data_IF_828895015236
#
_entry.id   IF_828895015236
#
_cell.length_a   1.000
_cell.length_b   1.000
_cell.length_c   1.000
_cell.angle_alpha   90.00
_cell.angle_beta   90.00
_cell.angle_gamma   90.00
#
_symmetry.space_group_name_H-M   'P 1'
#
loop_
_entity.id
_entity.type
_entity.pdbx_description
1 polymer ?
#
# COMPACT_ATOMS: atom_id res chain seq x y z
N UNK A 1 8.46 12.69 -21.44
CA UNK A 1 9.12 11.23 -20.82
C UNK A 1 7.73 10.79 -19.87
N UNK A 2 7.61 9.31 -19.61
CA UNK A 2 6.75 8.95 -18.49
C UNK A 2 6.74 9.64 -17.20
N UNK A 3 5.97 9.97 -16.77
CA UNK A 3 5.63 10.40 -15.18
C UNK A 3 5.07 9.74 -13.86
N UNK A 4 5.59 9.41 -13.18
CA UNK A 4 5.42 8.96 -11.78
C UNK A 4 3.98 9.11 -10.95
N UNK A 5 3.43 8.15 -10.41
CA UNK A 5 2.60 8.62 -9.94
C UNK A 5 2.87 9.93 -8.55
N UNK A 6 3.86 10.04 -8.19
CA UNK A 6 3.74 11.81 -7.87
C UNK A 6 4.63 12.73 -8.69
N UNK A 7 4.02 12.81 -9.94
CA UNK A 7 4.14 13.77 -11.10
C UNK A 7 5.96 13.82 -11.66
N UNK A 8 6.78 12.98 -10.82
CA UNK A 8 7.94 13.11 -11.38
C UNK A 8 8.52 12.17 -12.56
N UNK A 9 9.52 13.05 -13.37
CA UNK A 9 10.28 11.72 -14.58
C UNK A 9 11.32 11.41 -13.65
N UNK A 10 11.81 10.17 -14.36
CA UNK A 10 12.95 9.87 -13.93
C UNK A 10 14.57 10.83 -14.03
N UNK A 11 13.90 11.84 -14.90
CA UNK A 11 14.96 12.96 -14.51
C UNK A 11 15.32 13.82 -13.56
N UNK A 12 13.96 13.76 -13.34
CA UNK A 12 13.84 14.81 -11.68
C UNK A 12 14.28 13.94 -10.50
N UNK A 13 14.16 12.56 -10.96
CA UNK A 13 14.76 11.06 -9.74
C UNK A 13 15.83 10.95 -9.78
N UNK A 14 16.90 11.18 -11.25
CA UNK A 14 18.50 11.51 -11.36
C UNK A 14 19.23 12.24 -10.85
N UNK A 15 18.86 13.07 -10.35
CA UNK A 15 19.10 14.41 -9.52
C UNK A 15 19.18 14.46 -7.89
N UNK A 16 18.43 13.52 -7.33
CA UNK A 16 17.99 12.90 -6.10
C UNK A 16 18.93 12.05 -5.43
N UNK A 17 19.53 12.44 -4.02
CA UNK A 17 20.60 11.71 -3.19
C UNK A 17 19.59 10.72 -2.81
N UNK A 18 20.24 9.09 -2.17
CA UNK A 18 19.38 8.26 -1.79
C UNK A 18 18.78 8.97 -0.24
N UNK A 19 18.86 10.01 0.33
CA UNK A 19 18.53 10.65 1.24
C UNK A 19 17.00 11.23 0.66
N UNK A 20 17.11 11.59 -0.10
CA UNK A 20 16.06 12.36 -0.67
C UNK A 20 14.95 11.40 -1.06
N UNK A 21 15.06 10.38 -1.78
CA UNK A 21 14.80 9.63 -1.93
C UNK A 21 13.94 8.22 -0.74
N UNK A 22 14.57 8.64 -0.18
CA UNK A 22 14.70 7.81 1.04
C UNK A 22 13.32 8.56 2.13
N UNK A 23 13.22 10.28 2.03
CA UNK A 23 12.09 10.78 2.72
C UNK A 23 10.96 10.89 2.00
N UNK A 24 10.99 10.96 0.59
CA UNK A 24 9.86 10.94 -0.09
C UNK A 24 9.54 9.35 -0.22
N UNK A 25 9.84 8.14 -0.21
CA UNK A 25 9.44 7.00 0.32
C UNK A 25 8.65 7.39 1.62
N UNK A 26 9.00 7.57 2.52
CA UNK A 26 8.62 8.11 4.01
C UNK A 26 7.29 8.61 3.71
N UNK A 27 6.87 9.90 2.91
CA UNK A 27 5.82 10.53 2.54
C UNK A 27 4.88 9.26 2.11
N UNK A 28 5.50 8.54 0.98
CA UNK A 28 4.54 7.72 0.16
C UNK A 28 3.93 6.86 1.30
N UNK A 29 4.64 5.60 2.52
CA UNK A 29 4.21 5.35 3.34
C UNK A 29 3.02 6.08 4.30
N UNK A 30 3.72 7.09 4.61
CA UNK A 30 2.84 7.97 5.37
C UNK A 30 1.38 8.02 4.82
N UNK A 31 1.38 8.72 3.57
CA UNK A 31 -0.11 8.49 3.13
C UNK A 31 -0.36 7.55 2.56
N UNK A 32 -0.09 6.25 2.48
CA UNK A 32 -0.49 4.92 2.28
C UNK A 32 -1.28 4.60 3.57
N UNK A 33 -0.81 4.80 4.95
CA UNK A 33 -1.23 4.22 6.23
C UNK A 33 -2.38 5.29 6.53
N UNK A 34 -2.00 6.52 5.96
CA UNK A 34 -3.71 7.76 5.95
C UNK A 34 -5.39 7.25 5.16
N UNK A 35 -4.75 6.38 4.24
CA UNK A 35 -5.51 5.92 2.97
C UNK A 35 -5.89 4.79 3.70
N UNK A 36 -5.02 4.02 4.06
CA UNK A 36 -5.61 2.67 4.62
C UNK A 36 -6.72 2.80 6.05
N UNK A 37 -5.79 3.33 6.54
CA UNK A 37 -6.65 3.86 8.18
C UNK A 37 -8.50 4.23 8.09
N UNK A 38 -8.62 5.09 7.11
CA UNK A 38 -9.83 5.98 6.20
C UNK A 38 -10.52 5.14 5.64
N UNK A 39 -10.29 4.11 5.19
CA UNK A 39 -10.77 2.90 4.53
C UNK A 39 -11.59 1.81 5.63
N UNK A 40 -10.77 1.44 6.73
CA UNK A 40 -11.00 0.69 8.03
C UNK A 40 -12.11 1.23 8.04
N UNK A 41 -12.32 2.59 8.31
CA UNK A 41 -12.87 3.05 9.53
C UNK A 41 -14.61 3.31 8.91
N UNK A 42 -14.46 2.60 7.76
CA UNK A 42 -15.49 2.88 6.86
C UNK A 42 -16.15 1.66 6.71
N UNK A 43 -15.77 0.47 7.18
CA UNK A 43 -16.04 -1.05 7.44
C UNK A 43 -15.74 -1.41 8.80
N UNK A 44 -15.22 -1.12 9.47
CA UNK A 44 -14.88 -2.01 10.45
C UNK A 44 -13.46 -0.58 11.65
N UNK A 45 -14.06 -0.59 12.62
CA UNK A 45 -13.22 0.20 13.29
C UNK A 45 -12.62 -0.40 14.66
N UNK A 46 -12.74 -1.53 15.03
CA UNK A 46 -11.93 -2.15 15.56
C UNK A 46 -10.57 -3.00 14.85
N UNK A 47 -10.00 -4.31 15.50
CA UNK A 47 -9.00 -4.83 15.16
C UNK A 47 -8.55 -5.12 13.98
N UNK A 48 -7.47 -5.35 13.29
CA UNK A 48 -7.24 -5.97 12.21
C UNK A 48 -6.13 -6.36 12.11
N UNK A 49 -5.87 -7.46 11.45
CA UNK A 49 -4.83 -8.65 11.42
C UNK A 49 -3.95 -8.00 10.34
N UNK A 50 -2.14 -8.09 10.76
CA UNK A 50 -1.76 -7.91 9.77
C UNK A 50 -1.16 -9.20 8.88
N UNK A 51 -1.19 -9.12 7.67
CA UNK A 51 -1.04 -10.21 7.09
C UNK A 51 0.57 -9.95 5.97
N UNK A 52 1.25 -9.27 6.51
CA UNK A 52 2.48 -9.08 5.80
C UNK A 52 2.86 -7.49 6.19
N UNK A 53 4.29 -7.30 6.28
CA UNK A 53 5.07 -6.07 6.47
C UNK A 53 4.78 -5.17 5.41
N UNK A 54 4.58 -3.98 5.78
CA UNK A 54 4.26 -2.90 4.84
C UNK A 54 5.47 -1.66 4.55
N UNK A 55 6.53 -1.55 5.10
CA UNK A 55 7.40 -0.34 5.90
C UNK A 55 8.64 -0.84 4.39
N UNK A 56 9.01 -1.80 4.08
CA UNK A 56 10.12 -2.00 2.86
C UNK A 56 9.77 -1.54 0.99
N UNK A 57 9.86 -1.21 0.88
CA UNK A 57 9.20 -0.88 -0.98
C UNK A 57 9.50 -2.14 -1.31
N UNK A 58 8.31 -2.87 -2.34
CA UNK A 58 8.57 -3.96 -3.65
C UNK A 58 9.37 -3.18 -4.45
N UNK A 59 9.96 -4.27 -5.35
CA UNK A 59 11.00 -3.55 -6.68
C UNK A 59 9.38 -3.49 -7.41
N UNK A 60 9.47 -2.55 -8.61
CA UNK A 60 8.72 -1.73 -9.26
C UNK A 60 8.32 -2.46 -10.71
N UNK A 61 8.74 -3.85 -10.67
CA UNK A 61 8.57 -4.81 -11.75
C UNK A 61 6.94 -4.76 -12.39
N UNK A 62 6.14 -5.82 -12.55
CA UNK A 62 4.97 -5.96 -13.27
C UNK A 62 4.54 -6.61 -12.15
N UNK A 63 5.09 -6.76 -11.17
CA UNK A 63 4.14 -7.92 -10.06
C UNK A 63 3.28 -6.95 -9.03
N UNK A 64 3.34 -6.23 -8.63
CA UNK A 64 2.75 -5.22 -7.60
C UNK A 64 2.10 -4.10 -7.54
N UNK A 65 2.14 -3.28 -8.80
CA UNK A 65 1.90 -1.48 -9.11
C UNK A 65 0.31 -2.64 -10.00
N UNK A 66 -1.01 -1.25 -9.85
CA UNK A 66 -2.13 -1.12 -10.16
C UNK A 66 -1.68 -1.15 -11.99
N UNK A 67 -0.69 -0.25 -12.58
CA UNK A 67 -0.11 -0.19 -13.85
C UNK A 67 0.71 -0.13 -14.04
N UNK A 68 1.43 -0.86 -15.06
CA UNK A 68 2.66 -1.05 -15.22
C UNK A 68 2.88 0.42 -15.76
N UNK A 69 4.36 0.99 -15.62
CA UNK A 69 4.73 2.54 -15.60
C UNK A 69 5.79 1.79 -17.11
N UNK A 70 5.50 3.05 -18.31
CA UNK A 70 6.23 2.64 -19.46
C UNK A 70 8.04 2.97 -19.07
N UNK A 71 8.56 1.64 -19.30
CA UNK A 71 10.24 1.85 -18.96
C UNK A 71 10.69 1.58 -17.46
N UNK A 72 9.52 1.25 -16.81
CA UNK A 72 9.66 1.03 -15.68
C UNK A 72 10.55 -0.78 -15.46
N UNK A 73 11.38 -0.51 -14.62
CA UNK A 73 11.82 -2.22 -14.24
C UNK A 73 11.85 -2.48 -12.75
N UNK A 74 12.38 -3.47 -12.36
CA UNK A 74 12.76 -3.43 -10.41
C UNK A 74 13.68 -2.93 -10.12
N UNK A 75 14.55 -2.44 -10.73
CA UNK A 75 15.91 -1.79 -10.58
C UNK A 75 15.67 -0.27 -10.43
N UNK A 76 14.54 -0.01 -11.29
CA UNK A 76 14.74 1.72 -11.56
C UNK A 76 12.85 2.37 -10.92
N UNK A 77 12.46 1.64 -10.57
CA UNK A 77 11.30 1.91 -9.53
C UNK A 77 10.92 0.81 -8.89
N UNK A 78 9.81 1.67 -7.99
CA UNK A 78 8.72 0.65 -6.75
C UNK A 78 7.50 1.03 -6.86
N UNK A 79 7.07 0.19 -5.81
CA UNK A 79 5.30 0.50 -5.61
C UNK A 79 5.17 -0.09 -3.91
N UNK A 80 4.08 0.68 -3.38
CA UNK A 80 3.77 0.45 -1.80
C UNK A 80 2.56 -0.02 -1.84
N UNK A 81 2.29 -1.06 -1.06
CA UNK A 81 1.19 -1.70 -0.78
C UNK A 81 1.14 -2.51 0.59
N UNK A 82 -0.15 -2.53 1.09
CA UNK A 82 -0.69 -3.04 2.09
C UNK A 82 -1.58 -3.49 2.42
N UNK A 83 -2.03 -4.74 3.23
CA UNK A 83 -3.28 -5.15 3.51
C UNK A 83 -3.23 -5.51 4.91
N UNK A 84 -4.71 -5.59 5.33
CA UNK A 84 -5.43 -6.31 6.37
C UNK A 84 -6.56 -7.02 6.34
N UNK A 85 -6.63 -7.77 7.14
CA UNK A 85 -8.03 -8.40 7.56
C UNK A 85 -8.21 -8.63 8.83
N UNK A 86 -9.84 -8.30 8.49
CA UNK A 86 -10.81 -8.66 9.80
C UNK A 86 -11.69 -9.97 9.09
N UNK A 87 -12.56 -10.34 10.29
CA UNK A 87 -12.83 -11.59 10.53
C UNK A 87 -14.68 -11.16 10.81
N UNK A 88 -15.38 -11.08 10.02
CA UNK A 88 -16.78 -10.98 10.77
C UNK A 88 -17.05 -12.62 11.30
N UNK A 89 -18.15 -11.65 12.54
CA UNK A 89 -18.90 -13.17 13.81
C UNK A 89 -19.54 -13.72 13.01
N UNK A 90 -20.37 -12.81 11.55
CA UNK A 90 -21.24 -13.46 10.87
C UNK A 90 -20.65 -13.98 9.65
N UNK A 91 -20.40 -15.26 9.73
CA UNK A 91 -19.98 -16.23 8.43
C UNK A 91 -21.02 -15.88 7.24
N UNK A 92 -20.62 -15.35 6.07
CA UNK A 92 -21.05 -15.44 5.24
C UNK A 92 -19.96 -14.40 3.53
N UNK A 93 -20.47 -14.37 2.06
CA UNK A 93 -19.98 -13.59 1.47
C UNK A 93 -21.09 -12.67 1.09
N UNK A 94 -21.83 -12.21 1.67
CA UNK A 94 -23.12 -11.58 1.50
C UNK A 94 -22.22 -9.89 0.27
N UNK A 95 -22.41 -9.91 -0.83
CA UNK A 95 -22.27 -9.05 -1.84
C UNK A 95 -22.72 -7.53 -0.88
N UNK A 96 -23.77 -7.86 0.27
CA UNK A 96 -24.43 -6.36 0.61
C UNK A 96 -23.39 -5.50 2.08
N UNK A 97 -22.32 -6.40 2.18
CA UNK A 97 -21.08 -5.98 2.85
C UNK A 97 -19.58 -5.14 2.09
N UNK A 98 -19.89 -5.19 1.02
CA UNK A 98 -19.51 -4.33 0.35
C UNK A 98 -20.00 -2.61 0.49
N UNK A 99 -21.46 -2.89 0.84
CA UNK A 99 -22.17 -1.03 0.74
C UNK A 99 -21.88 -0.08 1.45
N UNK A 100 -20.97 -0.09 2.83
CA UNK A 100 -20.23 0.74 3.37
C UNK A 100 -19.13 1.59 2.67
N UNK A 101 -18.44 0.53 1.57
CA UNK A 101 -17.38 1.09 1.43
C UNK A 101 -17.62 1.66 0.01
N UNK A 102 -18.66 1.36 -0.53
CA UNK A 102 -19.52 1.94 -2.12
C UNK A 102 -19.99 3.36 -1.52
N UNK A 103 -20.50 3.31 -0.42
CA UNK A 103 -21.19 4.19 0.27
C UNK A 103 -19.98 5.87 0.59
N UNK A 104 -18.57 4.94 1.05
CA UNK A 104 -17.51 5.91 1.15
C UNK A 104 -17.09 6.40 -0.54
N UNK A 105 -16.41 5.29 -1.42
CA UNK A 105 -16.30 5.83 -2.71
C UNK A 105 -17.48 6.63 -3.45
N UNK A 106 -18.70 6.73 -3.08
CA UNK A 106 -19.79 7.66 -3.51
C UNK A 106 -19.55 9.03 -2.98
N UNK A 107 -19.44 8.72 -1.42
CA UNK A 107 -19.22 9.97 -0.60
C UNK A 107 -17.94 10.97 -0.98
N UNK A 108 -16.58 10.26 -1.43
CA UNK A 108 -15.78 11.18 -1.83
C UNK A 108 -15.81 11.52 -3.91
N UNK A 109 -16.90 10.85 -4.24
CA UNK A 109 -16.73 10.95 -5.92
C UNK A 109 -15.44 10.34 -6.56
N UNK A 110 -15.32 8.93 -6.29
CA UNK A 110 -14.79 8.13 -6.86
C UNK A 110 -15.56 7.30 -7.64
N UNK A 111 -14.85 7.16 -8.92
CA UNK A 111 -15.43 6.13 -9.72
C UNK A 111 -14.74 4.73 -9.45
N UNK A 112 -15.72 3.88 -8.85
CA UNK A 112 -15.70 2.33 -8.40
C UNK A 112 -16.13 1.42 -9.32
N UNK A 113 -15.20 -0.05 -9.32
CA UNK A 113 -15.49 -0.84 -10.36
C UNK A 113 -16.05 -1.97 -8.70
N UNK A 114 -16.67 -3.01 -9.24
CA UNK A 114 -17.35 -3.88 -8.59
C UNK A 114 -16.73 -5.32 -9.40
N UNK A 115 -16.17 -6.29 -8.85
CA UNK A 115 -16.08 -7.75 -9.40
C UNK A 115 -16.72 -9.00 -8.70
N UNK A 116 -17.07 -9.60 -9.24
CA UNK A 116 -17.42 -11.11 -8.00
C UNK A 116 -16.23 -12.29 -8.74
N UNK A 117 -16.10 -12.85 -8.45
CA UNK A 117 -15.02 -14.10 -8.58
C UNK A 117 -15.47 -15.19 -7.79
N UNK A 118 -15.98 -16.26 -8.39
CA UNK A 118 -16.41 -17.50 -7.60
C UNK A 118 -17.69 -16.81 -6.54
N UNK A 119 -17.15 -16.94 -5.44
CA UNK A 119 -17.79 -16.86 -4.40
C UNK A 119 -17.14 -15.60 -3.04
N UNK A 120 -15.93 -14.88 -3.56
CA UNK A 120 -15.73 -13.92 -3.50
C UNK A 120 -16.46 -12.40 -3.96
N UNK A 121 -16.29 -11.28 -3.38
CA UNK A 121 -16.97 -10.11 -3.79
C UNK A 121 -15.97 -8.98 -3.30
N UNK A 122 -15.67 -8.23 -4.24
CA UNK A 122 -14.39 -7.13 -4.19
C UNK A 122 -15.10 -5.97 -4.84
N UNK A 123 -14.94 -4.61 -4.21
CA UNK A 123 -14.92 -3.18 -4.71
C UNK A 123 -13.69 -2.70 -4.51
N UNK A 124 -13.29 -1.94 -5.87
CA UNK A 124 -12.46 -1.05 -5.73
C UNK A 124 -12.30 0.60 -6.32
N UNK A 125 -11.79 1.23 -5.82
CA UNK A 125 -11.66 2.77 -6.31
C UNK A 125 -9.93 2.96 -6.29
N UNK A 126 -10.00 4.68 -7.40
CA UNK A 126 -8.57 5.14 -7.07
C UNK A 126 -9.18 6.68 -6.86
N UNK A 127 -8.47 7.30 -5.57
CA UNK A 127 -8.21 8.19 -5.01
C UNK A 127 -7.63 9.02 -6.06
N UNK A 128 -8.22 10.49 -5.81
CA UNK A 128 -7.75 11.64 -6.43
C UNK A 128 -6.22 11.62 -6.70
N UNK A 129 -5.56 11.08 -6.00
CA UNK A 129 -3.99 11.43 -5.31
C UNK A 129 -3.69 9.96 -5.93
N UNK A 130 -3.76 9.07 -6.48
CA UNK A 130 -3.73 7.86 -7.27
C UNK A 130 -3.64 6.68 -6.63
N UNK A 131 -3.97 6.29 -5.36
CA UNK A 131 -3.91 5.12 -4.81
C UNK A 131 -4.98 4.53 -4.97
N UNK A 132 -4.70 2.67 -5.18
CA UNK A 132 -6.04 2.20 -5.53
C UNK A 132 -6.33 1.51 -4.32
N UNK A 133 -7.86 2.03 -3.79
CA UNK A 133 -8.16 0.96 -2.39
C UNK A 133 -8.83 -0.05 -2.82
N UNK A 134 -8.96 -1.34 -2.46
CA UNK A 134 -9.61 -2.55 -2.80
C UNK A 134 -10.13 -3.40 -1.31
N UNK A 135 -11.66 -3.37 -1.44
CA UNK A 135 -12.02 -3.80 -0.54
C UNK A 135 -12.50 -5.61 -1.05
N UNK A 136 -12.44 -6.71 -0.15
CA UNK A 136 -12.68 -8.11 -0.45
C UNK A 136 -13.37 -8.73 0.27
N UNK A 137 -14.38 -8.97 0.24
CA UNK A 137 -15.12 -9.92 1.33
C UNK A 137 -14.77 -11.32 0.50
N UNK A 138 -14.51 -12.34 1.37
CA UNK A 138 -13.73 -13.43 1.45
C UNK A 138 -15.64 -14.91 1.51
N UNK A 139 -15.41 -15.83 0.82
CA UNK A 139 -16.56 -16.53 1.29
C UNK A 139 -16.30 -17.53 2.74
N UNK A 140 -15.28 -17.24 3.67
CA UNK A 140 -14.72 -17.91 4.78
C UNK A 140 -15.11 -16.89 6.19
N UNK A 141 -15.88 -16.09 5.63
CA UNK A 141 -16.41 -14.87 6.49
C UNK A 141 -15.16 -13.56 6.59
N UNK A 142 -14.26 -13.54 6.11
CA UNK A 142 -12.93 -12.94 6.72
C UNK A 142 -13.35 -11.81 5.36
N UNK A 143 -12.71 -10.73 5.58
CA UNK A 143 -12.99 -8.91 4.79
C UNK A 143 -11.06 -8.81 4.90
N UNK A 144 -10.68 -8.94 3.77
CA UNK A 144 -9.82 -8.17 3.26
C UNK A 144 -9.60 -6.61 2.77
N UNK A 145 -8.54 -5.42 3.37
CA UNK A 145 -8.54 -4.10 2.51
C UNK A 145 -7.29 -4.44 2.33
N UNK A 146 -7.10 -3.71 1.10
CA UNK A 146 -5.49 -3.65 0.60
C UNK A 146 -5.40 -2.48 -0.29
N UNK A 147 -4.26 -1.34 0.01
CA UNK A 147 -4.22 -0.47 -0.77
C UNK A 147 -3.21 -0.24 -1.56
N UNK A 148 -2.94 0.08 -2.61
CA UNK A 148 -1.67 -0.14 -3.58
C UNK A 148 -1.38 1.40 -4.37
N UNK A 149 -0.34 1.60 -4.46
CA UNK A 149 0.00 3.15 -4.77
C UNK A 149 0.59 2.68 -6.50
N UNK A 150 0.95 4.12 -7.14
CA UNK A 150 1.25 3.88 -8.19
C UNK A 150 2.48 3.41 -8.30
N UNK A 151 3.10 3.45 -9.33
CA UNK A 151 4.56 3.34 -9.77
C UNK A 151 5.43 4.68 -9.46
N UNK A 152 6.39 4.37 -8.84
CA UNK A 152 7.78 5.47 -8.35
C UNK A 152 8.68 5.50 -8.90
N UNK A 153 9.37 6.10 -10.13
CA UNK A 153 10.72 6.40 -10.22
C UNK A 153 11.46 6.14 -8.96
N UNK A 154 12.56 5.82 -8.71
CA UNK A 154 14.14 5.56 -8.30
C UNK A 154 15.37 5.31 -8.80
N UNK A 155 16.48 5.76 -8.59
CA UNK A 155 17.99 5.75 -9.33
C UNK A 155 18.03 4.46 -9.28
N UNK A 156 18.16 3.75 -7.94
CA UNK A 156 18.59 2.29 -7.15
C UNK A 156 17.52 1.95 -6.66
N UNK A 157 16.56 1.19 -7.01
CA UNK A 157 15.89 0.30 -5.77
C UNK A 157 16.49 -0.86 -4.76
N UNK A 158 17.42 -1.15 -5.54
CA UNK A 158 17.94 -1.61 -4.48
C UNK A 158 18.53 -0.71 -3.28
N UNK A 159 19.19 0.07 -3.25
CA UNK A 159 19.79 0.98 -2.54
C UNK A 159 18.98 1.58 -1.48
N UNK A 160 17.56 1.90 -1.78
CA UNK A 160 16.61 2.28 -1.53
C UNK A 160 16.12 1.46 -0.46
N UNK A 161 15.72 0.33 -1.09
CA UNK A 161 15.52 -0.91 -0.21
C UNK A 161 16.40 -1.34 0.85
N UNK A 162 17.62 -1.30 1.07
CA UNK A 162 18.83 -1.71 1.85
C UNK A 162 18.57 -0.51 2.68
N UNK A 163 18.53 0.74 2.35
CA UNK A 163 18.55 1.87 3.37
C UNK A 163 17.31 2.00 4.58
N UNK A 164 16.14 1.63 3.55
CA UNK A 164 15.12 1.32 4.78
C UNK A 164 15.04 -0.27 5.44
N UNK A 165 15.45 -1.04 4.77
CA UNK A 165 14.77 -2.06 5.58
C UNK A 165 15.96 -2.73 6.08
N UNK A 166 17.44 -2.58 6.23
CA UNK A 166 18.61 -2.09 6.73
C UNK A 166 18.16 -1.54 8.05
N UNK A 167 17.45 -0.25 8.31
CA UNK A 167 17.17 0.24 9.54
C UNK A 167 15.47 -0.20 9.92
N UNK A 168 15.04 -1.25 9.28
CA UNK A 168 14.05 -1.88 9.71
C UNK A 168 13.86 -2.90 10.39
N UNK A 169 13.24 -3.09 12.09
CA UNK A 169 13.27 -4.06 13.19
C UNK A 169 12.76 -5.23 12.50
N UNK A 170 12.10 -5.10 11.25
CA UNK A 170 11.05 -5.92 11.12
C UNK A 170 9.84 -6.12 12.02
N UNK A 171 9.72 -5.65 13.53
CA UNK A 171 8.39 -5.92 14.38
C UNK A 171 7.63 -5.20 13.66
N UNK A 172 6.35 -6.32 13.53
CA UNK A 172 4.56 -5.76 13.27
C UNK A 172 4.05 -6.18 14.31
N UNK A 173 3.25 -5.85 14.67
CA UNK A 173 2.06 -6.07 15.57
C UNK A 173 1.17 -7.30 15.12
N UNK A 174 0.38 -8.26 15.34
CA UNK A 174 -0.24 -9.35 14.71
C UNK A 174 -1.59 -8.50 14.42
N UNK A 175 -2.05 -7.84 15.43
CA UNK A 175 -3.22 -7.14 15.10
C UNK A 175 -3.21 -5.35 15.73
N UNK A 176 -3.63 -4.42 14.98
CA UNK A 176 -3.65 -2.82 15.04
C UNK A 176 -5.33 -2.52 15.26
N UNK A 177 -5.48 -1.28 15.85
CA UNK A 177 -6.53 -0.43 15.41
C UNK A 177 -6.29 0.18 13.92
N UNK A 178 -7.62 0.86 13.37
CA UNK A 178 -7.62 1.75 12.09
C UNK A 178 -6.26 3.18 12.56
N UNK A 179 -5.18 2.77 11.71
CA UNK A 179 -4.49 3.96 11.86
C UNK A 179 -3.16 3.88 12.79
N UNK A 180 -3.30 2.48 13.76
CA UNK A 180 -2.13 2.07 14.21
C UNK A 180 -1.24 1.40 13.68
N UNK A 181 0.32 1.97 13.66
CA UNK A 181 1.09 1.11 12.33
C UNK A 181 2.62 1.53 12.80
N UNK A 182 3.31 0.88 13.10
CA UNK A 182 5.07 0.99 13.69
C UNK A 182 5.60 2.27 13.20
N UNK A 183 6.32 3.35 14.06
CA UNK A 183 7.23 4.01 13.19
C UNK A 183 7.75 3.67 11.87
N UNK A 184 7.77 4.50 11.45
CA UNK A 184 9.03 4.28 9.99
C UNK A 184 10.32 5.02 10.45
N UNK A 185 11.52 3.95 10.30
CA UNK A 185 12.50 4.05 10.39
C UNK A 185 13.35 5.74 9.88
N UNK A 186 13.79 6.48 10.54
CA UNK A 186 14.82 7.82 10.35
C UNK A 186 15.87 7.40 9.86
N UNK A 187 16.10 8.23 8.71
CA UNK A 187 17.70 8.46 8.17
C UNK A 187 19.02 8.45 9.23
N UNK A 188 18.74 9.01 10.13
CA UNK A 188 19.64 8.94 11.15
C UNK A 188 19.63 7.66 11.55
N UNK A 189 18.97 6.43 11.85
CA UNK A 189 18.76 5.15 12.51
C UNK A 189 19.78 4.34 12.38
N UNK A 190 20.68 3.31 13.18
CA UNK A 190 21.49 2.45 12.31
C UNK A 190 20.92 1.69 11.78
N UNK A 191 21.82 1.39 10.53
CA UNK A 191 21.15 -0.38 10.02
C UNK A 191 21.78 -1.61 10.97
N UNK A 192 20.66 -2.12 11.12
CA UNK A 192 20.44 -3.03 12.27
C UNK A 192 20.54 -4.61 11.78
N UNK A 193 19.85 -4.71 10.38
CA UNK A 193 20.11 -5.41 9.78
C UNK A 193 20.52 -5.91 7.92
N UNK A 194 22.14 -5.79 8.25
CA UNK A 194 22.77 -5.55 6.88
C UNK A 194 21.79 -6.61 5.72
N UNK A 195 21.59 -6.68 4.39
CA UNK A 195 21.09 -7.13 3.46
C UNK A 195 21.89 -8.58 3.74
N UNK A 196 21.42 -9.71 3.72
CA UNK A 196 22.23 -11.11 3.67
C UNK A 196 21.98 -11.29 1.78
N UNK A 197 23.46 -10.95 0.95
CA UNK A 197 24.14 -10.76 0.20
C UNK A 197 23.96 -12.07 -0.24
#
# INVERSE_FOLDING_TARGET
MPIDAAGLTQEDVSRMSLHEEFDRYHQHYERMQQVLAAAQRQVHDSEWRWTMGDRVPSGGGNENSVVPMAGSTIDNSYALDTSRVWSSPVAGNDRRALQPMIGYFDDQGWLWRERTLGKDHDVWAVTDDGWRIRYLVINNGNHALTVYSGQYWTNDSLALTEAIGGRNDAAYPEESLPGEYPPFPKWSDAIIRPPKI
#
